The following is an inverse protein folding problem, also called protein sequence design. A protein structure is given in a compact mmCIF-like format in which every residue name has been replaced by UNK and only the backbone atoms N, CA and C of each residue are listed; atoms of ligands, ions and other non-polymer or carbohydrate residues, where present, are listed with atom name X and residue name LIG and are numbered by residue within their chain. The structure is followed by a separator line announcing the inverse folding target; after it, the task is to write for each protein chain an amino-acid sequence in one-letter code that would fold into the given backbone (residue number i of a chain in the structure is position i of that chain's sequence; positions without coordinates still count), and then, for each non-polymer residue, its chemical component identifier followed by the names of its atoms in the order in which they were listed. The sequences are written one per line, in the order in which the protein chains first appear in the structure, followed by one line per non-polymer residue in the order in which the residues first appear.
data_IF_311020657903
#
_entry.id   IF_311020657903
#
_cell.length_a   1.000
_cell.length_b   1.000
_cell.length_c   1.000
_cell.angle_alpha   90.00
_cell.angle_beta   90.00
_cell.angle_gamma   90.00
#
_symmetry.space_group_name_H-M   'P 1'
#
loop_
_entity.id
_entity.type
_entity.pdbx_description
1 polymer ?
#
# COMPACT_ATOMS: atom_id res chain seq x y z
N UNK A 1 13.35 -13.68 -4.31
CA UNK A 1 12.10 -12.82 -4.32
C UNK A 1 11.46 -12.93 -2.94
N UNK A 2 11.81 -12.08 -2.13
CA UNK A 2 11.24 -12.03 -0.61
C UNK A 2 10.02 -11.27 -0.91
N UNK A 3 8.82 -11.76 -0.27
CA UNK A 3 7.51 -11.35 0.53
C UNK A 3 7.59 -10.93 2.46
N UNK A 4 6.81 -10.12 2.87
CA UNK A 4 6.03 -9.96 3.84
C UNK A 4 4.89 -10.84 4.42
N UNK A 5 4.97 -11.42 5.52
CA UNK A 5 3.47 -11.38 5.42
C UNK A 5 2.84 -10.38 6.25
N UNK A 6 3.45 -9.02 6.64
CA UNK A 6 2.57 -7.63 6.81
C UNK A 6 2.48 -7.05 5.54
N UNK A 7 1.16 -7.30 5.21
CA UNK A 7 0.59 -6.59 3.56
C UNK A 7 1.10 -7.10 2.75
N UNK A 8 1.72 -8.18 2.47
CA UNK A 8 1.63 -9.10 1.43
C UNK A 8 2.70 -8.08 0.46
N UNK A 9 3.87 -7.78 1.30
CA UNK A 9 5.06 -7.09 0.29
C UNK A 9 5.39 -7.17 -0.20
N UNK A 10 5.97 -7.34 -1.31
CA UNK A 10 7.56 -7.64 -1.83
C UNK A 10 8.58 -6.41 -1.66
N UNK A 11 9.47 -6.98 -0.60
CA UNK A 11 10.29 -6.51 0.06
C UNK A 11 11.67 -6.58 -0.61
N UNK A 12 11.96 -7.52 -1.62
CA UNK A 12 13.43 -7.78 -2.03
C UNK A 12 13.32 -8.30 -3.43
N UNK A 13 13.46 -8.24 -4.24
CA UNK A 13 13.44 -8.63 -5.85
C UNK A 13 14.86 -8.46 -6.19
N UNK A 14 15.82 -9.71 -6.33
CA UNK A 14 16.88 -10.16 -7.29
C UNK A 14 16.83 -10.19 -8.50
N UNK A 15 18.04 -8.96 -9.47
CA UNK A 15 17.78 -9.41 -10.83
C UNK A 15 19.29 -8.83 -11.55
N UNK A 16 19.38 -9.40 -12.34
CA UNK A 16 20.80 -9.80 -12.24
C UNK A 16 21.00 -8.91 -13.51
N UNK A 17 21.98 -7.98 -13.47
CA UNK A 17 22.33 -6.95 -14.58
C UNK A 17 23.12 -7.28 -15.67
N UNK A 18 23.47 -6.96 -16.76
CA UNK A 18 24.44 -6.87 -17.83
C UNK A 18 25.66 -8.07 -17.60
N UNK A 19 25.93 -8.02 -16.52
CA UNK A 19 27.28 -8.37 -15.88
C UNK A 19 26.52 -10.45 -15.40
N UNK A 20 25.59 -10.34 -15.24
CA UNK A 20 25.34 -11.55 -14.04
C UNK A 20 24.94 -10.74 -12.78
N UNK A 21 25.47 -9.69 -12.11
CA UNK A 21 25.37 -9.19 -10.75
C UNK A 21 24.18 -9.16 -10.63
N UNK A 22 23.73 -9.87 -9.40
CA UNK A 22 22.41 -9.81 -8.80
C UNK A 22 22.60 -8.56 -7.56
N UNK A 23 21.08 -7.78 -8.08
CA UNK A 23 20.98 -6.50 -7.30
C UNK A 23 19.40 -6.37 -7.05
N UNK A 24 19.18 -6.12 -5.86
CA UNK A 24 17.84 -5.85 -5.71
C UNK A 24 17.09 -4.37 -6.29
N UNK A 25 16.39 -4.53 -7.82
CA UNK A 25 15.21 -3.58 -7.82
C UNK A 25 14.39 -3.06 -7.02
N UNK A 26 13.89 -3.33 -5.82
CA UNK A 26 12.75 -2.58 -4.98
C UNK A 26 13.29 -1.67 -4.12
N UNK A 27 12.03 -0.61 -3.91
CA UNK A 27 12.30 -0.09 -2.63
C UNK A 27 12.09 -0.69 -1.58
N UNK A 28 12.74 -0.69 -0.58
CA UNK A 28 11.80 -1.04 1.39
C UNK A 28 12.83 -0.46 1.95
N UNK A 29 12.74 -0.99 2.96
CA UNK A 29 13.42 -0.60 4.54
C UNK A 29 13.90 -2.04 5.08
N UNK A 30 15.00 -2.02 5.42
CA UNK A 30 16.15 -2.93 6.17
C UNK A 30 15.66 -3.60 7.70
N UNK A 31 14.84 -2.45 7.91
CA UNK A 31 14.20 -2.67 9.40
C UNK A 31 12.97 -2.81 9.12
N UNK A 32 12.06 -4.10 9.67
CA UNK A 32 11.20 -4.30 9.82
C UNK A 32 9.29 -3.90 10.74
N UNK A 33 9.92 -2.65 11.45
CA UNK A 33 9.28 -1.91 12.46
C UNK A 33 9.54 -0.44 11.25
N UNK A 34 10.29 -0.09 10.67
CA UNK A 34 9.98 1.11 9.53
C UNK A 34 8.74 1.01 8.76
N UNK A 35 8.40 -0.04 8.44
CA UNK A 35 7.30 -0.20 7.20
C UNK A 35 5.45 0.29 8.20
N UNK A 36 5.61 -0.15 9.29
CA UNK A 36 5.07 0.44 10.28
C UNK A 36 5.04 1.76 11.04
N UNK A 37 6.10 2.50 11.07
CA UNK A 37 6.11 3.86 10.85
C UNK A 37 5.61 4.74 9.64
N UNK A 38 6.27 4.09 8.98
CA UNK A 38 6.02 5.02 7.01
C UNK A 38 4.81 3.93 6.57
N UNK A 39 3.61 4.16 7.47
CA UNK A 39 2.33 3.21 6.74
C UNK A 39 1.77 3.94 5.42
N UNK A 40 2.31 4.86 5.19
CA UNK A 40 1.60 6.13 3.97
C UNK A 40 2.46 6.05 2.76
N UNK A 41 3.64 5.25 2.96
CA UNK A 41 4.74 4.84 1.50
C UNK A 41 4.27 3.67 0.82
N UNK A 42 3.58 3.26 1.48
CA UNK A 42 2.94 1.34 0.68
C UNK A 42 4.04 0.56 0.37
N UNK A 43 5.10 0.55 0.16
CA UNK A 43 6.22 0.33 -0.01
C UNK A 43 6.31 -1.63 -0.75
N UNK A 44 5.92 -1.49 -1.84
CA UNK A 44 5.88 -3.61 -1.72
C UNK A 44 4.75 -3.83 -1.22
N UNK A 45 3.73 -3.03 -1.01
CA UNK A 45 2.14 -3.24 -0.15
C UNK A 45 1.14 -3.80 -1.04
N UNK A 46 1.06 -4.74 -0.74
CA UNK A 46 -0.50 -5.11 -1.64
C UNK A 46 -1.70 -4.32 -1.07
N UNK A 47 -2.21 -3.71 -1.96
CA UNK A 47 -3.53 -2.42 -2.07
C UNK A 47 -4.67 -3.13 -1.85
N UNK A 48 -5.37 -2.80 -1.24
CA UNK A 48 -6.54 -3.26 -0.39
C UNK A 48 -7.98 -2.50 0.25
N UNK A 49 -9.16 -2.64 -0.06
CA UNK A 49 -10.13 -3.87 -0.72
C UNK A 49 -9.98 -2.78 -2.06
N UNK A 50 -9.93 -1.36 -2.39
CA UNK A 50 -9.66 -0.53 -3.26
C UNK A 50 -8.54 -0.02 -3.36
N UNK A 51 -7.59 -0.09 -4.85
CA UNK A 51 -6.91 0.49 -4.83
C UNK A 51 -6.62 1.88 -5.27
N UNK A 52 -5.72 2.64 -5.35
CA UNK A 52 -6.22 4.38 -6.07
C UNK A 52 -7.21 5.43 -5.40
N UNK A 53 -7.69 6.37 -5.76
CA UNK A 53 -8.69 6.45 -4.38
C UNK A 53 -9.91 6.87 -4.99
N UNK A 54 -10.90 7.06 -3.79
CA UNK A 54 -12.78 6.76 -4.14
C UNK A 54 -12.73 8.22 -3.94
N UNK A 55 -13.53 9.37 -4.45
CA UNK A 55 -13.59 10.75 -5.05
C UNK A 55 -14.45 11.32 -3.79
N UNK A 56 -13.96 12.42 -3.24
CA UNK A 56 -14.49 12.68 -1.85
C UNK A 56 -14.99 11.61 -0.62
N UNK A 57 -14.10 10.37 -0.62
CA UNK A 57 -14.63 9.09 0.21
C UNK A 57 -15.74 9.09 0.00
N UNK A 58 -16.89 8.92 -0.99
CA UNK A 58 -17.95 8.76 -0.79
C UNK A 58 -18.07 7.57 -2.60
N UNK A 59 -18.56 6.19 -1.44
CA UNK A 59 -18.57 5.59 -2.64
C UNK A 59 -20.57 5.43 -2.97
N UNK A 60 -21.10 5.20 -4.25
CA UNK A 60 -22.35 5.62 -4.47
C UNK A 60 -22.73 4.58 -5.32
N UNK A 61 -23.51 3.23 -5.28
CA UNK A 61 -24.07 2.82 -6.01
C UNK A 61 -25.67 2.43 -5.64
N UNK A 62 -26.24 1.56 -6.59
CA UNK A 62 -27.82 1.51 -6.53
C UNK A 62 -28.05 0.58 -5.67
N UNK A 63 -28.83 1.24 -4.13
CA UNK A 63 -28.87 0.39 -3.11
C UNK A 63 -27.52 0.86 -2.07
N UNK A 64 -26.50 1.44 -1.82
CA UNK A 64 -25.49 1.59 -1.76
C UNK A 64 -25.11 2.94 -1.45
N UNK A 65 -25.01 3.63 -0.41
CA UNK A 65 -24.00 4.74 0.04
C UNK A 65 -23.65 4.70 1.19
N UNK A 66 -22.13 4.73 0.87
CA UNK A 66 -21.09 4.92 2.43
C UNK A 66 -20.21 6.04 2.30
N UNK A 67 -20.03 6.79 2.98
CA UNK A 67 -18.73 7.82 3.72
C UNK A 67 -18.15 7.07 3.68
N UNK A 68 -16.30 6.96 3.26
CA UNK A 68 -15.58 6.10 3.88
C UNK A 68 -14.88 7.49 4.32
N UNK A 69 -13.82 6.59 5.26
CA UNK A 69 -12.33 7.86 5.76
C UNK A 69 -11.34 8.49 4.85
N UNK A 70 -11.68 9.68 5.08
CA UNK A 70 -10.87 10.72 3.76
C UNK A 70 -9.21 11.20 4.49
N UNK A 71 -8.56 10.05 4.52
CA UNK A 71 -6.67 9.95 4.64
C UNK A 71 -6.04 9.94 3.84
N UNK A 72 -6.62 11.06 2.13
CA UNK A 72 -5.52 11.93 1.48
C UNK A 72 -6.48 13.08 1.11
N UNK A 73 -6.24 14.03 1.66
CA UNK A 73 -7.49 15.37 1.43
C UNK A 73 -9.06 15.57 1.91
N UNK A 74 -9.68 15.58 0.53
CA UNK A 74 -11.12 14.92 0.77
C UNK A 74 -11.19 13.60 0.11
N UNK A 75 -10.07 12.87 -0.27
CA UNK A 75 -10.46 11.71 -0.93
C UNK A 75 -10.13 10.43 0.17
N UNK A 76 -10.55 9.30 -0.69
CA UNK A 76 -10.36 7.97 0.54
C UNK A 76 -8.82 7.19 -0.18
N UNK A 77 -8.06 6.96 0.38
CA UNK A 77 -6.72 6.64 -0.88
C UNK A 77 -6.44 4.77 -0.05
N UNK A 78 -6.45 4.04 -1.00
CA UNK A 78 -5.71 3.12 -0.80
C UNK A 78 -6.51 1.48 0.31
N UNK A 79 -7.83 1.95 0.42
CA UNK A 79 -9.07 1.38 1.28
C UNK A 79 -8.43 1.33 2.90
N UNK A 80 -7.86 2.29 3.19
CA UNK A 80 -7.54 2.39 4.43
C UNK A 80 -8.68 2.80 5.97
N UNK A 81 -9.02 2.05 6.42
CA UNK A 81 -9.53 2.32 7.80
C UNK A 81 -8.80 2.95 8.19
N UNK A 82 -9.97 4.39 8.30
CA UNK A 82 -10.04 5.42 9.33
C UNK A 82 -11.21 4.79 10.31
N UNK A 83 -10.54 4.24 12.01
CA UNK A 83 -11.63 4.06 12.80
C UNK A 83 -11.56 5.34 13.32
N UNK A 84 -13.21 5.63 13.21
CA UNK A 84 -13.49 7.01 14.02
C UNK A 84 -14.19 6.24 15.01
N UNK A 85 -13.12 6.55 16.35
CA UNK A 85 -13.15 6.89 17.94
C UNK A 85 -14.18 7.43 18.18
#
# INVERSE_FOLDING_TARGET
MTVSSYGARLIELQVPDRSGTQDNVVLGFDAASSYKQHPNLYLGATIGRVAGRIKDGRFLSPGLDFQLGRNEGKHHLHGVIEHHS
#
